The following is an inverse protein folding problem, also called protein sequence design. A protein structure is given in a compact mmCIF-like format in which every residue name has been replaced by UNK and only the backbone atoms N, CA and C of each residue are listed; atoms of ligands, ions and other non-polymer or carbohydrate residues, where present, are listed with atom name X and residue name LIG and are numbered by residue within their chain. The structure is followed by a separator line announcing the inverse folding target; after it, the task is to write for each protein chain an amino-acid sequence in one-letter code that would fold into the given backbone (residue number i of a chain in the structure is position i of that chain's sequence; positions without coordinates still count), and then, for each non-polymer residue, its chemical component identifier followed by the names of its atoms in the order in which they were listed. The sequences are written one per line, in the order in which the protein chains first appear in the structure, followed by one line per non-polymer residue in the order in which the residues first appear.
data_IF_681884868850
#
_entry.id   IF_681884868850
#
_cell.length_a   1.000
_cell.length_b   1.000
_cell.length_c   1.000
_cell.angle_alpha   90.00
_cell.angle_beta   90.00
_cell.angle_gamma   90.00
#
_symmetry.space_group_name_H-M   'P 1'
#
loop_
_entity.id
_entity.type
_entity.pdbx_description
1 polymer ?
#
# COMPACT_ATOMS: atom_id res chain seq x y z
N UNK A 1 -33.11 17.01 28.83
CA UNK A 1 -32.26 15.24 28.22
C UNK A 1 -30.62 15.74 28.61
N UNK A 2 -30.09 15.24 29.35
CA UNK A 2 -28.44 15.64 29.29
C UNK A 2 -28.03 14.36 28.60
N UNK A 3 -27.06 15.36 27.41
CA UNK A 3 -26.36 14.12 26.61
C UNK A 3 -25.19 13.84 27.13
N UNK A 4 -25.45 12.82 27.60
CA UNK A 4 -23.67 12.04 28.17
C UNK A 4 -23.03 11.23 27.49
N UNK A 5 -22.49 11.83 26.63
CA UNK A 5 -21.33 11.21 26.01
C UNK A 5 -20.10 10.14 26.41
N UNK A 6 -20.54 8.90 26.10
CA UNK A 6 -19.60 7.61 26.71
C UNK A 6 -18.69 7.14 25.40
N UNK A 7 -17.44 7.53 25.82
CA UNK A 7 -16.43 7.66 24.60
C UNK A 7 -16.24 5.62 25.11
N UNK A 8 -16.61 5.13 23.62
CA UNK A 8 -16.24 4.27 22.50
C UNK A 8 -14.60 4.14 22.89
N UNK A 9 -14.08 3.19 24.11
CA UNK A 9 -12.81 2.74 24.03
C UNK A 9 -12.25 1.86 22.88
N UNK A 10 -11.71 2.09 22.02
CA UNK A 10 -11.82 1.28 20.74
C UNK A 10 -10.41 0.92 20.56
N UNK A 11 -10.20 -0.47 21.61
CA UNK A 11 -8.81 -0.93 21.39
C UNK A 11 -8.38 -1.28 19.70
N UNK A 12 -7.52 -0.48 18.89
CA UNK A 12 -6.96 -0.55 18.02
C UNK A 12 -6.14 -2.09 17.97
N UNK A 13 -6.58 -2.61 17.65
CA UNK A 13 -5.33 -3.77 17.56
C UNK A 13 -4.61 -3.56 16.34
N UNK A 14 -3.33 -3.78 17.44
CA UNK A 14 -1.93 -3.09 17.03
C UNK A 14 -1.72 -4.18 15.60
N UNK A 15 -1.19 -3.33 14.51
CA UNK A 15 -0.80 -4.04 12.87
C UNK A 15 0.19 -4.99 13.49
N UNK A 16 0.33 -6.26 12.80
CA UNK A 16 0.95 -7.19 12.56
C UNK A 16 2.47 -6.22 11.80
N UNK A 17 3.33 -6.53 12.37
CA UNK A 17 4.78 -5.88 12.03
C UNK A 17 5.76 -6.95 11.85
N UNK A 18 6.68 -7.35 10.70
CA UNK A 18 8.10 -8.07 10.53
C UNK A 18 9.35 -6.89 9.96
N UNK A 19 9.91 -6.65 11.38
CA UNK A 19 11.33 -5.90 10.70
C UNK A 19 10.30 -4.06 10.61
N UNK A 20 9.15 -3.06 10.46
CA UNK A 20 9.08 -2.61 10.08
C UNK A 20 8.04 -2.50 8.72
N UNK A 21 8.20 -3.83 8.47
CA UNK A 21 7.16 -3.94 7.26
C UNK A 21 5.97 -4.52 7.61
N UNK A 22 5.02 -4.19 7.20
CA UNK A 22 3.53 -4.15 7.46
C UNK A 22 3.07 -5.68 6.77
N UNK A 23 2.42 -6.10 7.27
CA UNK A 23 1.85 -7.39 6.58
C UNK A 23 1.50 -7.80 5.35
N UNK A 24 0.75 -6.72 4.88
CA UNK A 24 0.54 -6.39 3.34
C UNK A 24 2.11 -6.42 2.27
N UNK A 25 3.09 -6.05 2.89
CA UNK A 25 4.48 -5.84 2.20
C UNK A 25 4.95 -7.06 2.08
N UNK A 26 4.89 -7.69 3.52
CA UNK A 26 5.35 -9.05 3.90
C UNK A 26 4.55 -9.71 2.49
N UNK A 27 3.57 -9.85 2.24
CA UNK A 27 2.54 -10.64 1.44
C UNK A 27 3.30 -10.59 -0.12
N UNK A 28 3.23 -8.80 -0.53
CA UNK A 28 4.32 -8.31 -1.67
C UNK A 28 5.41 -9.27 -1.63
N UNK A 29 6.72 -9.14 -0.74
CA UNK A 29 7.27 -9.80 -0.84
C UNK A 29 7.65 -11.32 -0.99
N UNK A 30 6.31 -11.81 -0.42
CA UNK A 30 6.84 -13.37 -0.48
C UNK A 30 6.41 -13.32 -2.72
N UNK A 31 5.10 -12.67 -2.82
CA UNK A 31 4.93 -13.04 -4.25
C UNK A 31 5.88 -12.35 -5.36
N UNK A 32 6.49 -11.35 -5.28
CA UNK A 32 7.66 -11.23 -6.12
C UNK A 32 8.67 -11.56 -5.76
N UNK A 33 9.23 -12.12 -4.88
CA UNK A 33 10.34 -12.99 -4.22
C UNK A 33 10.23 -14.28 -5.18
N UNK A 34 8.58 -15.11 -5.10
CA UNK A 34 8.64 -16.31 -5.89
C UNK A 34 8.77 -15.91 -6.95
N UNK A 35 7.98 -15.04 -7.84
CA UNK A 35 8.43 -14.51 -9.56
C UNK A 35 9.65 -14.34 -9.22
N UNK A 36 10.66 -14.03 -8.48
CA UNK A 36 12.05 -14.03 -9.38
C UNK A 36 12.51 -15.24 -9.19
N UNK A 37 12.64 -15.91 -8.33
CA UNK A 37 12.82 -17.47 -8.53
C UNK A 37 12.78 -17.54 -9.74
N UNK A 38 10.83 -17.87 -9.81
CA UNK A 38 10.79 -18.73 -11.32
C UNK A 38 11.34 -17.63 -12.43
N UNK A 39 11.41 -16.74 -13.04
CA UNK A 39 12.22 -16.16 -13.85
C UNK A 39 13.88 -16.03 -13.86
N UNK A 40 14.15 -16.40 -12.72
CA UNK A 40 15.29 -16.73 -12.48
C UNK A 40 16.18 -18.46 -12.82
N UNK A 41 14.95 -19.03 -12.54
CA UNK A 41 15.06 -20.77 -13.29
C UNK A 41 14.98 -20.71 -15.05
N UNK A 42 14.16 -19.80 -15.10
CA UNK A 42 13.85 -19.28 -16.54
C UNK A 42 15.39 -18.32 -17.11
N UNK A 43 15.91 -18.24 -16.88
CA UNK A 43 17.05 -17.09 -17.21
C UNK A 43 17.92 -18.25 -16.88
N UNK A 44 17.67 -19.35 -16.11
CA UNK A 44 19.48 -20.37 -16.30
C UNK A 44 19.18 -21.49 -17.10
N UNK A 45 18.62 -21.24 -18.12
CA UNK A 45 18.74 -21.76 -19.03
C UNK A 45 19.24 -21.12 -20.50
N UNK A 46 19.90 -20.55 -20.38
CA UNK A 46 19.82 -19.11 -21.49
C UNK A 46 21.20 -18.60 -20.96
N UNK A 47 21.85 -18.63 -19.32
CA UNK A 47 22.76 -17.81 -19.12
C UNK A 47 23.01 -18.56 -18.08
N UNK A 48 24.92 -19.19 -17.89
CA UNK A 48 25.34 -19.95 -17.06
C UNK A 48 24.67 -19.57 -16.21
N UNK A 49 24.56 -20.91 -14.91
CA UNK A 49 23.89 -20.77 -13.70
C UNK A 49 24.33 -19.84 -12.46
N UNK A 50 25.00 -19.80 -12.48
CA UNK A 50 26.29 -19.06 -11.32
C UNK A 50 25.63 -17.33 -11.73
N UNK A 51 25.88 -16.92 -12.51
CA UNK A 51 25.14 -15.35 -13.22
C UNK A 51 23.92 -15.46 -12.77
N UNK A 52 22.98 -16.48 -13.36
CA UNK A 52 21.53 -16.37 -12.99
C UNK A 52 21.10 -16.41 -11.63
N UNK A 53 21.86 -17.43 -10.86
CA UNK A 53 21.20 -17.00 -9.22
C UNK A 53 22.04 -15.71 -8.56
N UNK A 54 23.32 -14.87 -9.39
CA UNK A 54 23.39 -14.15 -8.45
C UNK A 54 22.39 -12.84 -8.84
N UNK A 55 21.89 -12.77 -10.40
CA UNK A 55 21.26 -11.80 -10.85
C UNK A 55 19.86 -11.94 -9.60
N UNK A 56 19.64 -13.31 -9.89
CA UNK A 56 18.56 -13.20 -8.64
C UNK A 56 18.73 -12.88 -7.34
N UNK A 57 19.20 -12.86 -6.36
CA UNK A 57 19.55 -12.77 -4.95
C UNK A 57 19.97 -11.03 -5.15
N UNK A 58 20.03 -10.35 -6.37
CA UNK A 58 20.31 -9.28 -6.18
C UNK A 58 18.88 -8.50 -6.40
N UNK A 59 18.19 -9.49 -7.39
CA UNK A 59 16.42 -8.49 -7.58
C UNK A 59 16.29 -8.82 -6.54
N UNK A 60 16.28 -9.68 -5.61
CA UNK A 60 15.25 -10.26 -4.54
C UNK A 60 15.62 -9.55 -3.51
N UNK A 61 17.19 -8.73 -3.13
CA UNK A 61 17.36 -7.84 -2.26
C UNK A 61 16.87 -6.06 -2.75
N UNK A 62 16.60 -5.99 -3.81
CA UNK A 62 16.35 -4.79 -4.12
C UNK A 62 14.94 -4.65 -4.20
N UNK A 63 14.01 -5.74 -4.65
CA UNK A 63 12.69 -5.73 -4.14
C UNK A 63 12.47 -5.64 -2.79
N UNK A 64 12.77 -6.30 -1.96
CA UNK A 64 13.10 -6.30 -0.50
C UNK A 64 12.96 -4.49 0.19
N UNK A 65 14.24 -3.92 -0.43
CA UNK A 65 14.36 -2.78 0.31
C UNK A 65 13.47 -1.61 -0.74
N UNK A 66 12.98 -1.69 -1.71
CA UNK A 66 12.27 -1.05 -2.15
C UNK A 66 10.51 -0.95 -1.48
N UNK A 67 10.22 -2.06 -1.02
CA UNK A 67 8.86 -3.00 -0.22
C UNK A 67 9.54 -2.02 1.07
N UNK A 68 10.26 -2.17 2.12
CA UNK A 68 10.23 -1.56 3.09
C UNK A 68 10.47 -0.27 2.84
N UNK A 69 11.15 0.63 2.07
CA UNK A 69 10.67 2.20 1.60
C UNK A 69 9.67 2.16 1.64
N UNK A 70 8.68 1.88 0.66
CA UNK A 70 7.51 1.90 0.72
C UNK A 70 6.56 2.08 1.90
N UNK A 71 6.98 0.99 2.32
CA UNK A 71 6.18 0.60 3.75
C UNK A 71 6.24 1.52 4.77
N UNK A 72 7.39 1.89 5.04
CA UNK A 72 8.19 3.25 5.69
C UNK A 72 6.86 4.60 5.36
N UNK A 73 7.23 4.90 3.90
CA UNK A 73 6.59 6.02 3.41
C UNK A 73 5.17 6.07 3.54
N UNK A 74 4.79 4.95 2.74
CA UNK A 74 3.29 4.90 2.45
C UNK A 74 2.34 4.39 3.45
N UNK A 75 2.81 3.58 4.78
CA UNK A 75 2.30 1.93 5.36
C UNK A 75 1.14 1.29 4.51
N UNK A 76 0.37 0.68 5.06
CA UNK A 76 -0.38 -0.35 4.30
C UNK A 76 -1.15 0.25 3.25
N UNK A 77 -1.82 1.31 3.16
CA UNK A 77 -2.96 1.84 2.17
C UNK A 77 -2.62 3.10 1.42
N UNK A 78 -1.12 3.58 2.36
CA UNK A 78 -1.36 5.15 1.63
C UNK A 78 -0.59 5.04 0.13
N UNK A 79 0.01 4.25 -0.56
CA UNK A 79 0.33 4.34 -1.78
C UNK A 79 -1.15 4.69 -2.44
N UNK A 80 -1.96 3.79 -2.26
CA UNK A 80 -2.98 3.98 -3.23
C UNK A 80 -4.04 5.19 -2.89
N UNK A 81 -3.70 6.06 -1.47
CA UNK A 81 -4.48 6.96 -0.86
C UNK A 81 -4.20 8.08 -1.90
N UNK A 82 -2.36 7.93 -2.07
CA UNK A 82 -1.52 9.51 -3.04
C UNK A 82 -1.74 9.28 -4.10
N UNK A 83 -1.81 7.88 -5.00
CA UNK A 83 -2.42 7.62 -6.60
C UNK A 83 -3.59 8.20 -6.67
N UNK A 84 -4.69 7.57 -5.85
CA UNK A 84 -6.08 8.78 -6.06
C UNK A 84 -6.07 10.36 -5.70
N UNK A 85 -5.31 10.50 -4.55
CA UNK A 85 -5.30 12.43 -4.51
C UNK A 85 -4.43 13.00 -5.74
N UNK A 86 -3.52 12.08 -6.53
CA UNK A 86 -3.12 12.45 -7.39
C UNK A 86 -3.91 12.61 -9.38
N UNK A 87 -4.72 11.89 -8.95
CA UNK A 87 -5.71 11.24 -9.89
C UNK A 87 -7.64 12.10 -9.39
N UNK A 88 -7.12 13.23 -8.52
CA UNK A 88 -8.72 13.53 -8.15
C UNK A 88 -8.58 15.12 -9.11
N UNK A 89 -9.25 15.93 -9.54
CA UNK A 89 -9.52 16.70 -10.65
C UNK A 89 -9.20 18.13 -10.12
N UNK A 90 -8.58 19.62 -10.63
CA UNK A 90 -8.22 20.29 -9.95
C UNK A 90 -9.68 20.73 -9.74
N UNK A 91 -10.63 21.20 -10.14
CA UNK A 91 -11.72 21.54 -10.11
C UNK A 91 -13.22 20.58 -10.76
N UNK A 92 -14.11 21.04 -9.42
CA UNK A 92 -15.19 20.28 -9.24
C UNK A 92 -16.43 21.11 -9.92
N UNK A 93 -16.66 21.44 -11.18
CA UNK A 93 -17.64 22.10 -12.07
C UNK A 93 -18.84 21.79 -11.21
N UNK A 94 -19.89 22.90 -10.47
CA UNK A 94 -21.11 21.93 -10.09
C UNK A 94 -22.17 22.85 -10.35
N UNK A 95 -23.00 22.25 -11.19
CA UNK A 95 -23.85 22.78 -12.13
C UNK A 95 -24.91 23.40 -11.45
N UNK A 96 -25.51 22.44 -10.22
CA UNK A 96 -26.67 22.72 -9.51
C UNK A 96 -26.25 23.52 -8.03
N UNK A 97 -27.28 24.38 -7.67
CA UNK A 97 -27.37 25.20 -6.70
C UNK A 97 -27.75 23.81 -5.31
N UNK A 98 -27.08 24.37 -4.39
CA UNK A 98 -26.95 23.79 -3.11
C UNK A 98 -27.79 24.34 -1.92
N UNK A 99 -28.62 25.26 -2.32
CA UNK A 99 -29.47 25.68 -1.48
C UNK A 99 -30.56 24.17 -1.17
N UNK A 100 -30.67 23.34 -2.16
CA UNK A 100 -31.54 22.40 -1.27
C UNK A 100 -31.65 20.96 -1.14
N UNK A 101 -29.68 21.33 -1.05
CA UNK A 101 -28.85 20.17 -0.43
C UNK A 101 -29.78 19.96 1.15
N UNK A 102 -30.62 18.70 1.69
CA UNK A 102 -30.83 18.73 2.73
C UNK A 102 -29.98 18.70 4.25
N UNK A 103 -28.19 18.96 4.07
CA UNK A 103 -27.71 19.18 4.57
C UNK A 103 -27.74 20.67 5.56
N UNK A 104 -28.02 21.64 4.46
CA UNK A 104 -28.15 23.05 4.42
C UNK A 104 -29.14 23.62 5.10
N UNK A 105 -30.59 22.73 5.05
CA UNK A 105 -31.87 23.60 5.17
C UNK A 105 -32.28 23.30 6.73
N UNK A 106 -31.23 22.84 7.37
CA UNK A 106 -31.33 22.39 8.84
C UNK A 106 -30.45 22.99 9.54
N UNK A 107 -29.56 24.22 9.21
CA UNK A 107 -29.20 25.43 9.64
C UNK A 107 -29.83 26.42 9.98
#
# INVERSE_FOLDING_TARGET
MENNFIPIRKGLQKDVLYRGLKAKYIMYCLYLGLAAIILGLVLSTFIPMVLAMLAIVIAIAIIFLVLLFYSRTYGANGFVKKMADAAKPDSIKISNTYENLLLWKNK
#
